data_IF_392096410673
#
_entry.id   IF_392096410673
#
_cell.length_a   1.000
_cell.length_b   1.000
_cell.length_c   1.000
_cell.angle_alpha   90.00
_cell.angle_beta   90.00
_cell.angle_gamma   90.00
#
_symmetry.space_group_name_H-M   'P 1'
#
loop_
_entity.id
_entity.type
_entity.pdbx_description
1 polymer ?
#
# COMPACT_ATOMS: atom_id res chain seq x y z
N UNK A 1 26.32 8.22 29.66
CA UNK A 1 27.37 8.51 29.41
C UNK A 1 27.35 7.55 27.94
N UNK A 2 27.27 8.50 26.73
CA UNK A 2 28.38 8.87 25.84
C UNK A 2 27.14 9.63 24.75
N UNK A 3 27.39 10.56 24.60
CA UNK A 3 26.80 11.42 23.50
C UNK A 3 26.68 11.19 22.37
N UNK A 4 25.54 11.12 21.32
CA UNK A 4 25.99 11.17 20.16
C UNK A 4 25.53 12.71 19.44
N UNK A 5 26.51 13.44 19.12
CA UNK A 5 26.82 14.44 18.52
C UNK A 5 25.72 14.79 17.40
N UNK A 6 25.24 15.88 17.02
CA UNK A 6 24.55 15.99 15.91
C UNK A 6 25.43 17.33 15.31
N UNK A 7 25.00 16.62 13.81
CA UNK A 7 26.33 17.29 12.81
C UNK A 7 25.39 18.75 12.41
N UNK A 8 25.68 20.01 12.02
CA UNK A 8 24.98 20.93 12.12
C UNK A 8 24.51 21.49 10.57
N UNK A 9 23.41 21.34 10.14
CA UNK A 9 22.72 22.12 9.29
C UNK A 9 23.15 23.53 8.64
N UNK A 10 23.73 23.89 7.68
CA UNK A 10 24.53 25.09 7.72
C UNK A 10 23.31 25.40 6.64
N UNK A 11 23.19 27.16 7.58
CA UNK A 11 22.13 27.74 6.96
C UNK A 11 23.40 28.38 5.63
N UNK A 12 22.43 28.63 4.34
CA UNK A 12 22.75 29.27 3.47
C UNK A 12 22.14 30.61 3.09
N UNK A 13 22.42 31.96 3.09
CA UNK A 13 21.33 33.05 3.14
C UNK A 13 20.63 33.45 2.06
N UNK A 14 19.21 32.81 1.86
CA UNK A 14 18.15 33.87 1.30
C UNK A 14 18.86 35.01 0.53
N UNK A 15 19.08 35.05 -1.07
CA UNK A 15 19.02 36.13 -1.73
C UNK A 15 19.26 36.21 -3.37
N UNK A 16 19.67 34.90 -3.41
CA UNK A 16 20.20 34.41 -5.22
C UNK A 16 19.46 33.15 -5.77
N UNK A 17 18.74 32.26 -5.15
CA UNK A 17 19.00 31.35 -5.84
C UNK A 17 17.24 30.98 -6.25
N UNK A 18 16.55 31.92 -6.46
CA UNK A 18 15.01 31.36 -7.06
C UNK A 18 14.65 31.21 -8.00
N UNK A 19 15.51 31.62 -9.12
CA UNK A 19 15.72 31.59 -10.52
C UNK A 19 16.45 30.12 -11.29
N UNK A 20 17.84 29.96 -10.80
CA UNK A 20 18.02 28.44 -10.86
C UNK A 20 17.38 27.33 -10.21
N UNK A 21 17.13 27.21 -9.12
CA UNK A 21 16.26 26.13 -8.16
C UNK A 21 15.00 25.67 -9.33
N UNK A 22 14.01 26.48 -10.08
CA UNK A 22 13.21 26.30 -10.60
C UNK A 22 13.35 26.12 -12.20
N UNK A 23 14.65 26.57 -12.57
CA UNK A 23 15.44 25.34 -13.86
C UNK A 23 15.76 24.40 -13.78
N UNK A 24 16.82 24.40 -12.43
CA UNK A 24 16.93 22.55 -12.00
C UNK A 24 15.84 21.66 -12.33
N UNK A 25 15.05 22.17 -11.32
CA UNK A 25 13.86 20.92 -11.28
C UNK A 25 13.14 21.06 -12.13
N UNK A 26 12.98 21.75 -12.89
CA UNK A 26 12.19 21.85 -14.07
C UNK A 26 12.84 20.48 -15.50
N UNK A 27 14.81 21.16 -15.42
CA UNK A 27 15.56 19.96 -15.93
C UNK A 27 15.16 18.45 -15.35
N UNK A 28 15.47 18.48 -14.41
CA UNK A 28 15.46 17.27 -13.55
C UNK A 28 14.18 16.56 -14.03
N UNK A 29 12.99 17.15 -14.03
CA UNK A 29 11.33 16.59 -14.04
C UNK A 29 11.45 16.19 -15.59
N UNK A 30 11.94 16.92 -16.42
CA UNK A 30 12.01 17.19 -18.18
C UNK A 30 13.13 15.39 -18.16
N UNK A 31 14.24 15.35 -17.91
CA UNK A 31 15.05 14.57 -17.83
C UNK A 31 14.85 13.34 -17.22
N UNK A 32 13.89 13.59 -15.85
CA UNK A 32 13.30 12.31 -15.78
C UNK A 32 11.35 11.75 -16.51
N UNK A 33 11.25 12.24 -17.07
CA UNK A 33 10.05 12.45 -17.53
C UNK A 33 10.55 11.40 -19.08
N UNK A 34 11.51 11.78 -19.37
CA UNK A 34 12.25 11.49 -20.66
C UNK A 34 12.37 9.75 -20.56
N UNK A 35 13.66 9.86 -19.48
CA UNK A 35 14.50 8.76 -18.93
C UNK A 35 13.14 7.43 -18.46
N UNK A 36 11.96 8.24 -17.50
CA UNK A 36 10.71 6.96 -17.88
C UNK A 36 10.01 6.69 -19.58
N UNK A 37 10.05 7.44 -20.07
CA UNK A 37 9.30 7.75 -21.54
C UNK A 37 10.44 6.50 -22.23
N UNK A 38 11.56 6.76 -22.29
CA UNK A 38 11.97 5.73 -23.13
C UNK A 38 11.90 4.11 -22.76
N UNK A 39 11.83 4.28 -21.43
CA UNK A 39 11.92 2.84 -20.21
C UNK A 39 10.74 1.81 -20.54
N UNK A 40 9.03 2.62 -20.97
CA UNK A 40 8.18 2.53 -20.85
C UNK A 40 7.89 0.73 -22.17
N UNK A 41 8.40 1.46 -23.20
CA UNK A 41 8.06 0.80 -24.14
C UNK A 41 7.08 0.33 -24.76
N UNK A 42 6.06 -0.62 -24.37
CA UNK A 42 4.76 -1.01 -25.01
C UNK A 42 3.76 -0.94 -23.54
N UNK A 43 4.32 -0.86 -22.80
CA UNK A 43 3.32 -0.95 -21.71
C UNK A 43 2.35 0.25 -20.52
N UNK A 44 1.26 0.13 -20.77
CA UNK A 44 0.19 0.83 -20.26
C UNK A 44 0.31 1.47 -19.08
N UNK A 45 0.61 3.09 -18.97
CA UNK A 45 0.23 3.44 -17.26
C UNK A 45 -1.15 3.00 -16.52
N UNK A 46 -1.05 2.96 -15.72
CA UNK A 46 -3.06 2.15 -15.05
C UNK A 46 -3.23 3.76 -14.71
N UNK A 47 -4.45 3.79 -14.93
CA UNK A 47 -5.05 5.01 -14.98
C UNK A 47 -6.98 4.62 -14.43
N UNK A 48 -7.61 5.75 -14.00
CA UNK A 48 -9.01 5.16 -13.93
C UNK A 48 -9.76 4.58 -15.10
N UNK A 49 -9.79 4.95 -16.32
CA UNK A 49 -9.90 4.26 -17.84
C UNK A 49 -9.65 2.88 -17.91
N UNK A 50 -8.35 2.48 -17.65
CA UNK A 50 -7.80 1.53 -17.77
C UNK A 50 -7.43 0.39 -16.65
N UNK A 51 -8.16 0.51 -15.35
CA UNK A 51 -7.65 -0.22 -14.19
C UNK A 51 -8.11 -1.73 -14.46
N UNK A 52 -9.83 -1.85 -15.10
CA UNK A 52 -10.61 -3.09 -15.49
C UNK A 52 -9.70 -3.96 -16.45
N UNK A 53 -8.93 -3.66 -17.48
CA UNK A 53 -8.08 -4.48 -18.63
C UNK A 53 -6.98 -5.52 -17.35
N UNK A 54 -6.56 -4.73 -15.83
CA UNK A 54 -5.49 -5.67 -15.36
C UNK A 54 -6.01 -6.60 -13.83
N UNK A 55 -7.12 -6.09 -13.52
CA UNK A 55 -8.15 -6.54 -12.55
C UNK A 55 -8.67 -8.57 -12.78
N UNK A 56 -8.91 -8.74 -14.33
CA UNK A 56 -8.94 -10.17 -14.02
C UNK A 56 -8.23 -10.88 -13.90
N UNK A 57 -6.55 -10.31 -14.08
CA UNK A 57 -5.06 -11.12 -13.92
C UNK A 57 -4.86 -11.11 -11.85
N UNK A 58 -5.19 -10.12 -12.05
CA UNK A 58 -5.16 -9.88 -10.17
C UNK A 58 -6.19 -10.76 -9.64
N UNK A 59 -7.33 -11.23 -9.97
CA UNK A 59 -8.33 -11.83 -9.40
C UNK A 59 -7.94 -13.42 -9.34
N UNK A 60 -7.41 -13.62 -10.75
CA UNK A 60 -7.06 -14.98 -11.46
C UNK A 60 -5.47 -15.70 -10.22
N UNK A 61 -4.72 -14.45 -10.18
CA UNK A 61 -3.69 -14.82 -9.38
C UNK A 61 -3.91 -14.82 -7.77
N UNK A 62 -5.15 -14.26 -7.47
CA UNK A 62 -5.73 -14.42 -6.24
C UNK A 62 -4.95 -14.18 -4.90
N UNK A 63 -3.98 -13.50 -4.86
CA UNK A 63 -2.68 -13.15 -4.21
C UNK A 63 -3.73 -12.20 -2.45
N UNK A 64 -3.30 -12.26 -1.70
CA UNK A 64 -3.56 -11.65 -0.43
C UNK A 64 -2.70 -10.51 0.34
N UNK A 65 -1.32 -10.20 -0.75
CA UNK A 65 -0.75 -9.40 -0.15
C UNK A 65 -1.43 -8.02 -0.89
N UNK A 66 -1.34 -6.62 -0.04
CA UNK A 66 -1.84 -5.62 -0.75
C UNK A 66 -1.53 -4.55 -1.67
N UNK A 67 -0.56 -5.01 -2.34
CA UNK A 67 -0.20 -4.48 -3.20
C UNK A 67 -0.55 -5.19 -4.89
N UNK A 68 -1.08 -5.75 -4.51
CA UNK A 68 -1.94 -6.75 -5.66
C UNK A 68 -2.91 -6.42 -5.47
N UNK A 69 -3.61 -4.89 -5.34
CA UNK A 69 -5.06 -4.57 -5.39
C UNK A 69 -5.09 -3.08 -6.56
N UNK A 70 -5.41 -3.09 -7.15
CA UNK A 70 -6.00 -1.83 -8.21
C UNK A 70 -6.33 -0.53 -7.74
N UNK A 71 -7.16 -0.65 -6.48
CA UNK A 71 -7.19 0.53 -5.67
C UNK A 71 -6.66 0.82 -4.87
N UNK A 72 -5.30 0.05 -4.36
CA UNK A 72 -4.16 0.44 -3.86
C UNK A 72 -3.31 1.61 -4.73
N UNK A 73 -3.28 0.63 -5.95
CA UNK A 73 -2.44 1.25 -6.89
C UNK A 73 -2.63 3.11 -7.77
N UNK A 74 -4.50 2.75 -8.18
CA UNK A 74 -5.36 3.56 -8.11
C UNK A 74 -4.63 5.11 -6.55
N UNK A 75 -4.97 4.63 -5.81
CA UNK A 75 -4.92 5.75 -4.44
C UNK A 75 -3.86 6.09 -4.34
N UNK A 76 -2.62 5.41 -4.33
CA UNK A 76 -0.79 5.63 -4.39
C UNK A 76 -0.66 6.75 -5.69
N UNK A 77 -1.10 7.06 -6.88
CA UNK A 77 -0.86 7.37 -7.97
C UNK A 77 -0.10 8.83 -8.21
N UNK A 78 -0.25 10.01 -6.70
CA UNK A 78 0.70 10.68 -6.63
C UNK A 78 1.59 10.18 -6.15
N UNK A 79 1.91 9.11 -5.30
CA UNK A 79 3.70 8.85 -5.16
C UNK A 79 4.36 7.83 -5.88
N UNK A 80 3.43 7.09 -6.75
CA UNK A 80 4.14 6.32 -8.16
C UNK A 80 3.24 5.70 -8.92
N UNK A 81 3.83 5.91 -10.44
CA UNK A 81 3.37 5.39 -11.16
C UNK A 81 3.35 3.92 -11.31
N UNK A 82 1.75 3.11 -11.55
CA UNK A 82 2.29 1.76 -12.16
C UNK A 82 1.99 1.65 -13.26
N UNK A 83 2.60 0.43 -14.49
CA UNK A 83 3.00 0.22 -15.44
C UNK A 83 2.53 -1.02 -15.74
N UNK A 84 1.31 -1.60 -16.86
CA UNK A 84 1.15 -2.75 -16.95
C UNK A 84 1.39 -3.38 -18.43
N UNK A 85 1.63 -4.71 -18.61
CA UNK A 85 1.23 -5.18 -19.85
C UNK A 85 0.37 -6.63 -19.35
N UNK A 86 -0.91 -6.45 -20.88
CA UNK A 86 -0.97 -8.20 -20.57
C UNK A 86 -1.26 -9.05 -21.47
N UNK A 87 -0.96 -10.72 -21.40
CA UNK A 87 -0.55 -12.00 -22.01
C UNK A 87 -1.99 -12.50 -21.87
N UNK A 88 -1.93 -13.48 -22.53
CA UNK A 88 -3.53 -14.35 -22.35
C UNK A 88 -3.67 -14.86 -21.24
N UNK A 89 -2.73 -15.48 -20.76
CA UNK A 89 -2.73 -15.67 -19.13
C UNK A 89 -1.75 -15.34 -17.93
N UNK A 90 -1.59 -14.40 -18.47
CA UNK A 90 -1.05 -13.43 -17.02
C UNK A 90 -0.57 -12.11 -17.49
N UNK A 91 -0.69 -11.24 -16.40
CA UNK A 91 0.13 -9.53 -16.44
C UNK A 91 0.97 -9.52 -15.78
N UNK A 92 2.32 -8.67 -16.18
CA UNK A 92 3.09 -8.04 -15.56
C UNK A 92 3.05 -6.82 -15.36
N UNK A 93 3.81 -5.99 -14.32
CA UNK A 93 3.77 -4.36 -13.78
C UNK A 93 4.96 -4.37 -13.39
N UNK A 94 5.35 -2.89 -13.62
CA UNK A 94 5.98 -2.34 -12.69
C UNK A 94 5.25 -0.96 -11.72
N UNK A 95 6.59 -0.57 -10.99
CA UNK A 95 6.24 0.97 -9.94
C UNK A 95 7.28 1.73 -10.45
N UNK A 96 6.85 2.87 -10.39
CA UNK A 96 7.99 3.98 -10.99
C UNK A 96 7.48 4.95 -9.81
N UNK A 97 8.55 4.72 -9.21
CA UNK A 97 8.80 6.47 -7.94
C UNK A 97 9.55 7.14 -8.77
N UNK A 98 9.48 8.62 -8.53
CA UNK A 98 9.77 9.96 -8.87
C UNK A 98 11.41 9.40 -8.53
N UNK A 99 12.56 9.68 -9.19
CA UNK A 99 14.08 9.61 -8.86
C UNK A 99 14.56 7.89 -8.24
N UNK A 100 13.86 7.35 -8.92
CA UNK A 100 14.22 5.70 -8.69
C UNK A 100 13.48 4.66 -9.62
N UNK A 101 14.66 3.71 -9.56
CA UNK A 101 14.55 2.62 -11.19
C UNK A 101 13.30 2.06 -10.90
N UNK A 102 12.48 1.92 -11.79
CA UNK A 102 11.22 0.98 -11.95
C UNK A 102 11.59 -0.31 -11.33
N UNK A 103 10.44 -0.93 -10.19
CA UNK A 103 11.10 -2.09 -9.76
C UNK A 103 9.68 -3.06 -9.95
N UNK A 104 9.55 -4.24 -10.39
CA UNK A 104 8.85 -5.29 -10.96
C UNK A 104 7.90 -5.59 -9.76
N UNK A 105 6.74 -5.35 -9.91
CA UNK A 105 5.60 -6.44 -8.73
C UNK A 105 5.46 -8.04 -9.28
N UNK A 106 4.88 -9.13 -8.38
CA UNK A 106 5.09 -9.92 -8.65
C UNK A 106 3.82 -10.30 -9.83
N UNK A 107 4.55 -10.87 -11.14
CA UNK A 107 3.37 -11.44 -12.39
C UNK A 107 2.13 -11.78 -11.59
N UNK A 108 0.98 -11.39 -12.09
CA UNK A 108 -0.59 -11.41 -12.22
C UNK A 108 -0.72 -12.83 -12.89
N UNK A 109 -0.41 -14.09 -11.86
CA UNK A 109 -0.89 -15.52 -12.97
C UNK A 109 -0.80 -16.50 -12.22
N UNK A 110 -1.97 -17.52 -12.43
CA UNK A 110 -1.69 -18.73 -11.66
C UNK A 110 -0.66 -19.06 -11.74
N UNK A 111 0.24 -20.37 -10.99
CA UNK A 111 1.02 -20.84 -10.37
C UNK A 111 2.01 -21.69 -11.83
N UNK A 112 0.70 -22.39 -13.15
CA UNK A 112 0.91 -22.80 -14.47
C UNK A 112 2.18 -21.78 -15.24
N UNK A 113 1.56 -20.39 -15.19
CA UNK A 113 2.11 -19.63 -15.99
C UNK A 113 3.22 -18.67 -15.48
N UNK A 114 3.51 -18.73 -14.28
CA UNK A 114 4.99 -18.03 -13.65
C UNK A 114 6.04 -18.55 -14.15
N UNK A 115 6.24 -18.83 -14.97
CA UNK A 115 7.87 -19.08 -15.69
C UNK A 115 7.55 -18.30 -17.10
N UNK A 116 6.27 -18.50 -18.10
CA UNK A 116 6.24 -17.53 -18.75
C UNK A 116 6.58 -15.87 -18.64
N UNK A 117 5.66 -15.93 -17.24
CA UNK A 117 5.50 -14.40 -17.24
C UNK A 117 6.86 -13.34 -16.18
N UNK A 118 7.56 -14.91 -15.87
CA UNK A 118 9.05 -14.55 -15.42
C UNK A 118 9.99 -14.19 -16.45
N UNK A 119 9.52 -14.86 -17.59
CA UNK A 119 10.69 -14.77 -18.70
C UNK A 119 9.91 -13.56 -19.45
N UNK A 120 8.99 -13.12 -19.38
CA UNK A 120 8.12 -11.89 -20.06
C UNK A 120 8.87 -10.46 -19.20
N UNK A 121 9.06 -10.69 -17.90
CA UNK A 121 9.86 -9.74 -17.46
C UNK A 121 11.51 -9.64 -17.77
N UNK A 122 11.75 -10.30 -17.35
CA UNK A 122 13.22 -10.76 -18.23
C UNK A 122 13.67 -10.22 -19.61
N UNK A 123 12.67 -10.47 -19.87
CA UNK A 123 13.03 -9.78 -22.07
C UNK A 123 12.62 -8.42 -21.98
N UNK A 124 11.71 -8.10 -21.09
CA UNK A 124 11.19 -6.79 -20.82
C UNK A 124 12.53 -5.87 -20.87
N UNK A 125 12.93 -6.17 -19.58
CA UNK A 125 14.35 -6.11 -18.24
C UNK A 125 15.41 -5.40 -19.46
N UNK A 126 15.34 -6.27 -20.07
CA UNK A 126 16.71 -6.75 -21.18
C UNK A 126 16.12 -5.66 -22.49
N UNK A 127 15.58 -5.58 -22.48
CA UNK A 127 15.10 -5.16 -23.97
C UNK A 127 14.97 -3.38 -23.54
N UNK A 128 14.75 -3.08 -22.48
CA UNK A 128 14.52 -1.52 -21.96
C UNK A 128 15.16 -0.89 -20.90
N UNK A 129 16.44 -1.55 -20.34
CA UNK A 129 17.63 -1.41 -19.43
C UNK A 129 16.97 -1.14 -18.03
N UNK A 130 15.59 -1.59 -17.60
CA UNK A 130 15.32 -1.72 -16.11
C UNK A 130 15.64 -2.60 -15.48
N UNK A 131 15.75 -3.02 -14.19
CA UNK A 131 16.31 -4.01 -13.48
C UNK A 131 15.53 -5.17 -13.25
N UNK A 132 16.33 -6.49 -13.40
CA UNK A 132 14.90 -6.84 -13.06
C UNK A 132 15.25 -7.48 -11.51
N UNK A 133 14.30 -6.67 -10.55
CA UNK A 133 14.18 -6.15 -9.60
C UNK A 133 12.87 -7.05 -9.24
N UNK A 134 12.56 -7.79 -8.28
CA UNK A 134 10.59 -8.20 -7.88
C UNK A 134 10.58 -7.76 -6.56
N UNK A 135 9.23 -7.12 -6.22
CA UNK A 135 8.84 -6.81 -5.25
C UNK A 135 7.28 -7.10 -4.87
N UNK A 136 7.20 -6.95 -3.64
CA UNK A 136 6.10 -7.61 -2.39
C UNK A 136 5.70 -9.40 -3.06
N UNK A 137 6.97 -9.73 -3.17
CA UNK A 137 6.67 -11.59 -3.49
C UNK A 137 6.13 -11.81 -2.40
N UNK A 138 5.00 -13.04 -2.21
CA UNK A 138 4.64 -13.66 -1.10
C UNK A 138 5.82 -14.80 -1.20
N UNK A 139 5.48 -15.60 0.05
CA UNK A 139 6.79 -16.45 0.49
C UNK A 139 6.68 -17.68 -0.77
N UNK A 140 5.27 -17.87 -1.31
CA UNK A 140 5.36 -18.93 -2.16
C UNK A 140 5.52 -18.75 -3.40
N UNK A 141 5.80 -17.69 -3.59
CA UNK A 141 6.14 -17.29 -5.25
C UNK A 141 7.82 -17.05 -4.79
N UNK A 142 8.26 -16.56 -3.91
CA UNK A 142 9.61 -16.08 -3.40
C UNK A 142 10.57 -17.97 -3.82
N UNK A 143 9.43 -18.87 -2.75
CA UNK A 143 10.33 -20.09 -2.67
C UNK A 143 10.37 -20.82 -4.41
N UNK A 144 9.16 -20.81 -5.03
CA UNK A 144 9.11 -21.21 -6.42
C UNK A 144 10.38 -20.66 -7.49
N UNK A 145 10.35 -19.30 -7.26
CA UNK A 145 11.30 -18.23 -8.21
C UNK A 145 12.85 -18.75 -7.71
N UNK A 146 13.24 -19.29 -6.04
CA UNK A 146 14.54 -19.84 -5.87
C UNK A 146 14.51 -21.02 -6.71
N UNK A 147 13.86 -21.99 -6.31
CA UNK A 147 13.93 -23.84 -7.19
C UNK A 147 13.97 -23.70 -8.35
N UNK A 148 12.99 -22.42 -8.75
CA UNK A 148 12.79 -22.64 -10.42
C UNK A 148 14.44 -21.81 -11.23
N UNK A 149 15.27 -21.10 -10.23
CA UNK A 149 16.38 -20.34 -10.64
C UNK A 149 17.34 -20.02 -9.83
N UNK A 150 18.06 -21.23 -8.96
CA UNK A 150 18.54 -21.43 -8.34
C UNK A 150 20.09 -20.52 -8.54
N UNK A 151 20.30 -19.84 -7.98
CA UNK A 151 21.52 -18.84 -7.60
C UNK A 151 21.43 -17.74 -8.17
N UNK A 152 20.21 -17.50 -8.96
CA UNK A 152 20.07 -16.48 -10.46
C UNK A 152 19.77 -14.84 -9.57
N UNK A 153 19.01 -15.05 -8.09
CA UNK A 153 18.39 -13.59 -7.97
C UNK A 153 19.21 -13.79 -6.16
N UNK A 154 19.44 -12.32 -5.75
CA UNK A 154 19.70 -12.17 -3.93
C UNK A 154 18.45 -11.93 -3.94
N UNK A 155 17.61 -12.66 -2.48
CA UNK A 155 16.99 -12.45 -1.97
C UNK A 155 16.56 -11.34 -0.49
N UNK A 156 15.73 -10.61 -0.74
CA UNK A 156 15.25 -9.83 0.85
C UNK A 156 14.18 -10.49 1.85
N UNK A 157 14.32 -10.28 2.97
CA UNK A 157 12.79 -10.10 3.60
C UNK A 157 12.41 -8.72 3.82
N UNK A 158 11.13 -8.00 3.41
CA UNK A 158 10.81 -7.26 3.52
C UNK A 158 10.07 -7.11 4.92
N UNK A 159 10.53 -7.12 6.12
CA UNK A 159 10.08 -7.35 7.32
C UNK A 159 8.87 -5.82 8.00
N UNK A 160 9.23 -4.64 7.34
CA UNK A 160 8.55 -3.66 7.58
C UNK A 160 7.16 -3.64 6.78
N UNK A 161 7.22 -3.93 5.80
CA UNK A 161 6.07 -4.15 4.68
C UNK A 161 5.75 -5.21 4.57
N UNK A 162 5.28 -5.99 6.02
CA UNK A 162 4.45 -7.32 5.95
C UNK A 162 2.84 -6.99 6.46
N UNK A 163 2.05 -7.56 5.39
CA UNK A 163 0.74 -6.96 5.91
C UNK A 163 0.11 -7.87 7.34
N UNK A 164 -0.72 -7.28 7.84
CA UNK A 164 -1.34 -7.85 9.35
C UNK A 164 -3.05 -8.11 8.62
N UNK A 165 -3.08 -9.34 8.72
CA UNK A 165 -4.32 -9.97 8.49
C UNK A 165 -4.96 -10.90 9.54
N UNK A 166 -6.23 -10.13 9.94
CA UNK A 166 -6.97 -10.59 11.19
C UNK A 166 -8.41 -11.73 10.30
N UNK A 167 -8.54 -12.40 11.68
CA UNK A 167 -10.06 -13.53 11.29
C UNK A 167 -10.88 -12.36 11.56
N UNK A 168 -12.40 -12.10 10.55
CA UNK A 168 -13.17 -11.34 10.38
C UNK A 168 -14.45 -11.20 11.71
N UNK A 169 -14.50 -12.46 11.55
CA UNK A 169 -15.12 -12.94 12.61
C UNK A 169 -15.18 -12.59 14.12
N UNK A 170 -13.74 -12.78 14.50
CA UNK A 170 -13.08 -11.95 15.80
C UNK A 170 -13.29 -10.71 15.85
N UNK A 171 -12.88 -9.79 14.88
CA UNK A 171 -12.75 -8.62 15.01
C UNK A 171 -14.11 -8.15 15.08
N UNK A 172 -15.39 -8.62 14.36
CA UNK A 172 -16.98 -8.22 14.50
C UNK A 172 -16.91 -8.62 16.17
N UNK A 173 -17.06 -9.80 16.16
CA UNK A 173 -17.24 -10.01 17.35
C UNK A 173 -16.69 -9.49 18.67
N UNK A 174 -15.60 -9.44 18.47
CA UNK A 174 -14.31 -9.01 19.79
C UNK A 174 -14.33 -10.60 20.52
N UNK A 175 -14.53 -11.24 20.35
CA UNK A 175 -14.34 -12.63 20.98
C UNK A 175 -13.09 -12.88 21.31
N UNK A 176 -13.38 -13.69 22.51
CA UNK A 176 -11.95 -14.01 23.20
C UNK A 176 -11.58 -13.39 24.31
N UNK A 177 -10.45 -13.44 24.93
CA UNK A 177 -10.15 -13.17 26.00
C UNK A 177 -9.34 -11.92 26.11
N UNK A 178 -8.49 -12.26 24.72
CA UNK A 178 -7.47 -10.84 24.62
C UNK A 178 -8.44 -10.02 23.96
N UNK A 179 -9.61 -9.56 23.37
CA UNK A 179 -10.60 -8.86 22.77
C UNK A 179 -11.04 -7.96 23.73
N UNK A 180 -10.97 -8.50 25.38
CA UNK A 180 -11.61 -8.13 26.68
C UNK A 180 -11.74 -6.42 26.24
N UNK A 181 -10.26 -5.86 26.29
CA UNK A 181 -9.91 -4.16 26.51
C UNK A 181 -10.56 -3.45 25.23
N UNK A 182 -10.95 -4.49 23.86
CA UNK A 182 -11.97 -3.98 22.92
C UNK A 182 -13.34 -3.70 23.10
N UNK A 183 -13.28 -5.01 23.70
CA UNK A 183 -15.13 -5.14 24.39
C UNK A 183 -15.57 -3.86 25.01
N UNK A 184 -15.22 -3.97 26.37
CA UNK A 184 -15.00 -2.91 26.89
C UNK A 184 -14.91 -1.18 26.69
N UNK A 185 -14.41 -1.35 25.36
CA UNK A 185 -14.44 0.27 24.91
C UNK A 185 -15.53 0.48 24.02
N UNK A 186 -15.76 -0.54 23.39
CA UNK A 186 -16.73 -0.65 22.58
C UNK A 186 -18.13 -0.69 23.54
N UNK A 187 -18.34 -1.03 24.62
CA UNK A 187 -19.61 -0.75 25.32
C UNK A 187 -19.31 0.58 25.68
N UNK A 188 -18.21 1.07 26.27
CA UNK A 188 -18.30 2.37 26.82
C UNK A 188 -19.06 3.37 25.87
N UNK A 189 -18.20 2.78 24.82
CA UNK A 189 -18.61 4.12 23.14
C UNK A 189 -20.39 3.58 23.34
N UNK A 190 -20.79 2.50 22.81
CA UNK A 190 -22.18 2.40 22.87
C UNK A 190 -23.09 2.85 24.00
N UNK A 191 -22.75 2.59 25.30
CA UNK A 191 -23.18 3.82 26.38
C UNK A 191 -23.43 5.16 26.55
N UNK A 192 -22.46 5.81 26.06
CA UNK A 192 -21.82 7.08 25.86
C UNK A 192 -22.61 7.64 24.55
N UNK A 193 -22.98 7.11 23.71
CA UNK A 193 -23.61 7.38 22.84
C UNK A 193 -25.05 7.07 21.76
N UNK A 194 -25.80 6.25 23.39
CA UNK A 194 -26.66 5.74 22.79
C UNK A 194 -27.77 6.58 22.51
N UNK A 195 -28.48 6.28 21.13
CA UNK A 195 -29.37 6.98 20.23
C UNK A 195 -29.07 8.09 20.10
N UNK A 196 -27.59 8.77 20.43
CA UNK A 196 -27.00 9.77 19.54
C UNK A 196 -25.75 9.45 18.23
N UNK A 197 -25.71 8.51 18.06
CA UNK A 197 -24.68 7.57 16.73
C UNK A 197 -25.45 7.30 15.98
N UNK A 198 -25.63 6.92 14.48
CA UNK A 198 -25.90 6.58 13.88
C UNK A 198 -24.80 5.87 12.18
N UNK A 199 -24.75 4.75 12.07
CA UNK A 199 -23.92 3.86 11.01
C UNK A 199 -24.28 4.15 9.99
N UNK A 200 -23.34 4.83 8.77
CA UNK A 200 -23.98 4.65 7.15
C UNK A 200 -22.74 4.02 6.81
N UNK A 201 -23.73 3.45 5.37
CA UNK A 201 -22.29 3.16 4.75
C UNK A 201 -22.18 3.90 3.53
N UNK A 202 -20.65 4.09 3.25
CA UNK A 202 -20.17 5.42 2.64
C UNK A 202 -20.55 5.12 1.37
N UNK A 203 -20.95 6.26 0.93
CA UNK A 203 -21.45 6.38 -0.41
C UNK A 203 -21.25 7.53 -1.03
N UNK A 204 -21.79 8.14 -2.13
CA UNK A 204 -21.64 9.31 -2.92
C UNK A 204 -21.99 10.72 -1.77
N UNK A 205 -23.17 10.69 -1.06
CA UNK A 205 -24.04 11.29 -0.35
C UNK A 205 -23.40 12.01 1.07
N UNK A 206 -21.86 11.02 1.70
CA UNK A 206 -21.16 11.10 2.30
C UNK A 206 -20.18 11.44 2.12
N UNK A 207 -20.05 11.75 0.85
CA UNK A 207 -18.22 12.14 0.39
C UNK A 207 -17.85 13.78 1.18
N UNK A 208 -18.74 14.34 1.03
CA UNK A 208 -18.78 15.88 1.56
C UNK A 208 -18.49 15.74 3.25
N UNK A 209 -19.19 15.16 3.55
CA UNK A 209 -18.63 14.98 5.59
C UNK A 209 -17.48 14.26 5.08
N UNK A 210 -16.92 13.31 4.68
CA UNK A 210 -16.20 12.69 5.04
C UNK A 210 -14.66 13.46 4.51
N UNK A 211 -14.92 14.53 3.40
CA UNK A 211 -14.03 15.98 3.10
C UNK A 211 -13.47 16.76 4.00
N UNK A 212 -15.14 17.02 4.93
CA UNK A 212 -15.09 18.35 6.18
C UNK A 212 -14.24 17.17 7.49
N UNK A 213 -14.27 15.86 7.54
CA UNK A 213 -13.89 15.54 8.46
C UNK A 213 -12.26 15.11 8.08
N UNK A 214 -11.74 14.96 7.04
CA UNK A 214 -10.75 14.95 6.76
C UNK A 214 -9.76 16.35 7.48
N UNK A 215 -10.58 17.06 6.94
CA UNK A 215 -9.63 19.05 6.88
C UNK A 215 -9.84 19.10 8.39
N UNK A 216 -10.50 18.55 9.66
CA UNK A 216 -10.71 18.81 11.00
C UNK A 216 -9.90 17.15 11.67
N UNK A 217 -9.05 16.62 10.83
CA UNK A 217 -8.45 15.43 11.37
C UNK A 217 -7.29 15.75 10.90
N UNK A 218 -6.61 16.37 10.06
CA UNK A 218 -5.80 17.04 9.35
C UNK A 218 -4.92 17.98 10.20
N UNK A 219 -6.12 18.83 10.91
CA UNK A 219 -5.38 20.14 11.68
C UNK A 219 -4.93 19.62 12.97
N UNK A 220 -4.48 18.37 13.35
CA UNK A 220 -4.28 17.86 14.63
C UNK A 220 -2.47 17.36 14.39
N UNK A 221 -2.12 17.92 13.32
CA UNK A 221 -1.21 17.13 12.46
C UNK A 221 -0.10 17.61 11.55
N UNK A 222 1.00 17.36 12.23
CA UNK A 222 2.32 18.36 11.18
C UNK A 222 1.97 17.13 9.63
N UNK A 223 1.61 18.13 8.54
CA UNK A 223 1.26 17.34 7.08
C UNK A 223 2.85 17.25 6.67
N UNK A 224 3.07 16.08 6.23
CA UNK A 224 4.49 15.19 5.86
C UNK A 224 3.49 14.86 4.17
N UNK A 225 4.27 14.55 3.54
CA UNK A 225 4.66 14.03 1.52
C UNK A 225 3.51 12.39 2.11
N UNK A 226 3.33 12.27 2.77
CA UNK A 226 2.60 11.18 3.06
C UNK A 226 1.06 10.83 3.10
N UNK A 227 0.76 12.06 4.34
CA UNK A 227 -0.23 12.23 4.57
C UNK A 227 -0.73 13.44 3.20
N UNK A 228 -0.62 13.83 2.87
CA UNK A 228 -0.83 14.91 1.50
C UNK A 228 -1.19 13.72 0.74
N UNK A 229 -0.50 12.53 0.32
CA UNK A 229 -0.47 11.24 -0.71
C UNK A 229 -1.83 10.65 -0.62
N UNK A 230 -1.77 10.26 0.43
CA UNK A 230 -3.15 9.75 1.67
C UNK A 230 -4.42 10.55 0.79
N UNK A 231 -4.24 11.37 1.41
CA UNK A 231 -5.21 12.58 1.13
C UNK A 231 -5.62 12.71 -0.14
N UNK A 232 -4.75 13.02 -1.28
CA UNK A 232 -5.48 12.83 -2.68
C UNK A 232 -5.51 11.64 -3.35
N UNK A 233 -5.46 10.55 -2.70
CA UNK A 233 -5.79 9.42 -3.17
C UNK A 233 -7.18 8.90 -2.37
N UNK A 234 -7.58 9.43 -1.21
CA UNK A 234 -8.91 9.09 -0.78
C UNK A 234 -9.71 10.02 -1.57
N UNK A 235 -9.33 11.32 -1.97
CA UNK A 235 -10.17 12.22 -2.99
C UNK A 235 -10.67 12.02 -4.39
N UNK A 236 -9.68 10.94 -4.65
CA UNK A 236 -9.52 10.03 -6.00
C UNK A 236 -10.71 9.14 -6.19
N UNK A 237 -10.21 8.21 -4.53
CA UNK A 237 -11.08 7.29 -4.62
C UNK A 237 -13.01 7.61 -4.34
N UNK A 238 -13.55 8.80 -3.58
CA UNK A 238 -14.06 9.19 -3.43
C UNK A 238 -15.27 10.16 -4.83
N UNK A 239 -14.64 10.59 -5.34
CA UNK A 239 -14.68 11.31 -6.48
C UNK A 239 -15.45 10.22 -7.66
N UNK A 240 -14.89 9.19 -7.43
CA UNK A 240 -15.11 7.98 -8.08
C UNK A 240 -15.88 6.83 -7.70
N UNK A 241 -16.32 6.84 -6.31
CA UNK A 241 -16.83 6.08 -5.61
C UNK A 241 -17.91 5.21 -6.25
N UNK A 242 -18.54 5.49 -7.41
CA UNK A 242 -19.58 4.72 -8.40
C UNK A 242 -18.82 3.88 -9.11
N UNK A 243 -18.01 4.25 -9.71
CA UNK A 243 -17.02 3.23 -10.88
C UNK A 243 -15.98 2.59 -10.38
N UNK A 244 -15.66 2.91 -9.08
CA UNK A 244 -14.50 1.97 -8.16
C UNK A 244 -15.19 0.77 -7.82
N UNK A 245 -14.84 -0.24 -7.32
CA UNK A 245 -15.36 -1.64 -6.73
C UNK A 245 -14.64 -1.12 -5.10
N UNK A 246 -14.96 0.49 -4.22
CA UNK A 246 -14.67 0.00 -2.75
C UNK A 246 -15.88 0.40 -2.25
N UNK A 247 -15.67 0.03 -0.94
CA UNK A 247 -16.98 0.13 0.16
C UNK A 247 -16.45 0.90 1.45
N UNK A 248 -17.50 1.01 2.23
CA UNK A 248 -17.05 1.34 3.80
C UNK A 248 -17.89 1.70 4.59
N UNK A 249 -17.83 2.48 5.33
CA UNK A 249 -18.60 2.78 6.41
C UNK A 249 -18.30 4.51 6.70
N UNK A 250 -19.18 5.03 7.74
CA UNK A 250 -19.34 6.28 8.32
C UNK A 250 -20.30 6.03 9.56
N UNK A 251 -19.74 6.95 10.45
CA UNK A 251 -20.31 6.88 12.18
C UNK A 251 -20.57 8.25 11.90
N UNK A 252 -21.73 8.84 12.17
CA UNK A 252 -22.47 10.08 12.53
C UNK A 252 -22.38 10.03 14.10
N UNK A 253 -21.98 11.33 14.79
CA UNK A 253 -22.64 11.79 16.73
C UNK A 253 -23.36 12.92 16.51
N UNK A 254 -24.34 12.70 17.03
CA UNK A 254 -25.06 14.07 17.09
C UNK A 254 -24.35 14.99 15.25
N UNK A 255 -25.21 13.91 14.38
CA UNK A 255 -25.45 15.02 12.89
C UNK A 255 -23.73 15.32 12.06
N UNK A 256 -23.02 15.17 13.12
CA UNK A 256 -21.40 15.34 12.85
C UNK A 256 -20.89 13.63 12.31
N UNK A 257 -19.94 13.66 10.99
CA UNK A 257 -19.23 12.20 10.86
C UNK A 257 -17.84 12.42 11.91
N UNK A 258 -18.11 11.40 12.62
CA UNK A 258 -16.26 11.16 13.40
C UNK A 258 -15.61 10.13 13.11
N UNK A 259 -16.14 9.57 12.40
CA UNK A 259 -15.19 8.34 11.78
C UNK A 259 -15.84 8.10 10.32
N UNK A 260 -14.78 7.02 9.41
CA UNK A 260 -14.86 6.53 8.43
C UNK A 260 -13.80 5.55 7.70
N UNK A 261 -14.33 4.65 7.46
CA UNK A 261 -13.66 3.67 6.50
C UNK A 261 -13.79 3.27 4.95
N UNK A 262 -12.59 2.71 4.58
CA UNK A 262 -12.46 2.65 3.13
C UNK A 262 -12.19 1.61 2.76
N UNK A 263 -12.52 0.64 1.87
CA UNK A 263 -12.10 -1.01 1.96
C UNK A 263 -12.58 -1.84 0.38
N UNK A 264 -11.96 -2.36 -0.07
CA UNK A 264 -12.20 -2.98 -1.10
C UNK A 264 -11.39 -4.50 -1.04
N UNK A 265 -12.05 -5.36 -2.08
CA UNK A 265 -12.59 -7.05 -2.06
C UNK A 265 -10.76 -6.82 -2.79
N UNK A 266 -9.78 -7.86 -1.83
CA UNK A 266 -8.61 -8.01 -2.45
C UNK A 266 -8.71 -9.19 -2.77
N UNK A 267 -9.01 -10.24 -2.47
CA UNK A 267 -9.34 -12.03 -2.66
C UNK A 267 -10.65 -12.49 -2.73
N UNK A 268 -10.69 -13.21 -3.31
CA UNK A 268 -12.16 -14.16 -3.15
C UNK A 268 -12.42 -14.33 -1.61
N UNK A 269 -12.14 -14.64 -0.18
CA UNK A 269 -12.49 -14.54 0.97
C UNK A 269 -11.68 -13.14 1.83
N UNK A 270 -11.24 -12.18 1.48
CA UNK A 270 -10.36 -11.14 1.41
C UNK A 270 -10.76 -9.87 1.39
N UNK A 271 -11.07 -9.57 2.40
CA UNK A 271 -11.26 -7.39 2.45
C UNK A 271 -10.03 -6.87 2.62
N UNK A 272 -9.74 -5.71 2.33
CA UNK A 272 -8.73 -4.89 2.78
C UNK A 272 -9.20 -3.42 3.41
N UNK A 273 -8.82 -2.90 4.00
CA UNK A 273 -8.94 -1.88 4.79
C UNK A 273 -7.94 -0.94 4.31
N UNK A 274 -8.01 0.16 3.40
CA UNK A 274 -7.32 1.25 2.74
C UNK A 274 -7.45 2.49 3.54
N UNK A 275 -8.10 2.69 4.27
CA UNK A 275 -7.96 3.89 4.71
C UNK A 275 -9.34 3.56 6.41
N UNK A 276 -9.06 4.02 7.60
CA UNK A 276 -9.28 3.77 8.51
C UNK A 276 -9.42 5.05 9.44
N UNK A 277 -10.22 5.71 9.61
CA UNK A 277 -10.02 7.20 10.86
C UNK A 277 -11.21 7.31 11.03
N UNK A 278 -10.77 7.70 12.89
CA UNK A 278 -11.62 8.06 13.71
C UNK A 278 -11.16 9.77 14.39
N UNK A 279 -11.74 10.00 14.95
CA UNK A 279 -12.11 11.17 16.15
C UNK A 279 -11.29 10.72 17.31
N UNK A 280 -9.79 10.66 17.68
CA UNK A 280 -9.20 10.25 18.76
C UNK A 280 -9.59 10.45 20.01
N UNK A 281 -10.51 11.66 20.57
CA UNK A 281 -11.25 12.05 21.43
C UNK A 281 -12.42 10.96 21.95
N UNK A 282 -13.14 10.49 21.17
CA UNK A 282 -13.98 9.69 21.55
C UNK A 282 -13.17 8.09 21.53
N UNK A 283 -13.36 7.51 22.86
CA UNK A 283 -12.85 6.71 23.51
C UNK A 283 -13.88 5.34 22.84
N UNK A 284 -13.12 4.35 21.85
CA UNK A 284 -13.83 3.48 21.36
C UNK A 284 -13.92 3.15 19.93
N UNK A 285 -14.33 4.84 19.22
CA UNK A 285 -14.94 5.01 17.79
C UNK A 285 -14.02 4.11 16.58
N UNK A 286 -12.06 4.12 17.00
CA UNK A 286 -11.77 3.19 16.07
C UNK A 286 -12.28 1.34 16.09
N UNK A 287 -12.89 1.08 17.09
CA UNK A 287 -12.72 -0.38 17.18
C UNK A 287 -14.58 -0.04 16.76
N UNK A 288 -15.36 0.66 16.80
CA UNK A 288 -16.99 1.12 16.40
C UNK A 288 -17.07 0.78 15.11
N UNK A 289 -16.31 1.76 14.41
CA UNK A 289 -15.98 2.06 13.27
C UNK A 289 -16.02 0.52 12.22
N UNK A 290 -14.08 -0.23 12.52
CA UNK A 290 -14.22 -1.30 12.10
C UNK A 290 -15.23 -2.45 12.34
N UNK A 291 -15.88 -2.78 13.75
CA UNK A 291 -16.68 -3.95 13.82
C UNK A 291 -18.28 -3.57 12.88
N UNK A 292 -18.85 -2.58 13.50
CA UNK A 292 -20.15 -2.04 12.56
C UNK A 292 -19.66 -2.12 10.67
N UNK A 293 -18.65 -1.92 10.39
CA UNK A 293 -18.45 -2.15 8.57
C UNK A 293 -18.47 -3.36 8.64
N UNK A 294 -17.67 -4.09 9.28
CA UNK A 294 -17.33 -5.82 9.50
C UNK A 294 -18.79 -6.57 9.64
N UNK A 295 -20.17 -6.33 10.14
CA UNK A 295 -21.15 -6.62 10.09
C UNK A 295 -21.94 -6.46 8.60
N UNK A 296 -21.37 -5.33 7.87
CA UNK A 296 -22.18 -5.40 7.12
C UNK A 296 -21.75 -6.28 5.28
N UNK A 297 -20.36 -6.39 5.84
CA UNK A 297 -19.33 -7.75 4.44
C UNK A 297 -20.54 -9.00 4.79
N UNK A 298 -20.79 -9.84 3.08
CA UNK A 298 -21.01 -10.92 3.20
C UNK A 298 -20.29 -11.98 3.55
N UNK A 299 -20.56 -13.10 3.50
CA UNK A 299 -19.99 -13.92 4.49
C UNK A 299 -19.32 -14.85 3.97
N UNK A 300 -18.56 -14.70 2.59
CA UNK A 300 -17.51 -14.95 1.80
C UNK A 300 -16.23 -14.51 2.32
N UNK A 301 -16.21 -13.47 2.81
CA UNK A 301 -15.29 -12.96 3.46
C UNK A 301 -15.05 -13.00 4.76
N UNK A 302 -14.06 -14.07 4.81
CA UNK A 302 -13.06 -14.56 6.01
C UNK A 302 -12.25 -13.86 6.55
N UNK A 303 -11.68 -13.23 5.57
CA UNK A 303 -10.15 -12.41 6.31
C UNK A 303 -10.35 -10.81 6.31
N UNK A 304 -9.67 -9.98 7.01
CA UNK A 304 -9.12 -8.16 7.06
C UNK A 304 -8.26 -8.25 6.76
N UNK A 305 -7.45 -7.63 5.29
CA UNK A 305 -5.86 -7.33 5.62
C UNK A 305 -5.82 -5.76 5.91
N UNK A 306 -5.45 -5.81 6.53
CA UNK A 306 -4.99 -4.13 7.26
C UNK A 306 -3.79 -3.28 6.65
N UNK A 307 -2.79 -3.94 5.66
CA UNK A 307 -1.64 -3.56 5.18
C UNK A 307 -0.45 -3.21 6.21
N UNK A 308 0.74 -2.90 6.05
CA UNK A 308 1.86 -3.13 6.49
C UNK A 308 1.76 -2.13 7.73
N UNK A 309 3.05 -1.95 8.91
CA UNK A 309 2.77 -1.11 9.80
C UNK A 309 4.10 -0.03 9.48
N UNK A 310 4.52 0.16 8.39
CA UNK A 310 5.53 0.75 7.44
C UNK A 310 7.02 1.07 8.64
N UNK A 311 7.18 0.00 9.26
CA UNK A 311 8.55 0.37 10.37
C UNK A 311 8.10 0.99 11.56
N UNK A 312 6.99 1.56 11.69
CA UNK A 312 6.13 2.51 12.80
C UNK A 312 5.89 1.74 14.00
N UNK A 313 6.67 1.94 15.17
CA UNK A 313 6.78 1.25 16.66
C UNK A 313 5.11 1.07 16.83
N UNK A 314 4.92 2.71 16.98
CA UNK A 314 3.68 2.75 17.45
C UNK A 314 2.12 2.16 16.35
N UNK A 315 2.61 2.03 14.63
CA UNK A 315 1.34 1.30 14.43
C UNK A 315 1.91 0.25 14.48
N UNK A 316 2.68 -0.45 14.56
CA UNK A 316 3.08 -1.73 14.61
C UNK A 316 2.13 -2.64 15.93
N UNK A 317 2.46 -2.16 17.23
CA UNK A 317 2.00 -1.95 18.57
C UNK A 317 0.43 -1.89 18.32
N UNK A 318 -0.49 -0.93 18.09
CA UNK A 318 -1.68 -1.16 17.89
C UNK A 318 -2.20 -1.95 16.79
N UNK A 319 -1.59 -2.34 15.56
CA UNK A 319 -1.81 -3.50 14.43
C UNK A 319 -1.89 -4.84 15.50
N UNK A 320 -0.74 -5.29 16.07
CA UNK A 320 -0.33 -6.05 17.07
C UNK A 320 -1.85 -6.65 18.15
N UNK A 321 -1.31 -5.49 18.69
CA UNK A 321 -2.36 -5.73 19.73
C UNK A 321 -4.04 -5.93 19.09
N UNK A 322 -4.33 -5.55 18.11
CA UNK A 322 -5.71 -6.25 17.63
C UNK A 322 -5.54 -7.84 16.88
N UNK A 323 -4.93 -8.42 17.40
CA UNK A 323 -4.69 -9.95 17.29
C UNK A 323 -4.42 -10.54 16.08
N UNK A 324 -3.66 -9.93 15.08
CA UNK A 324 -3.73 -10.72 13.68
C UNK A 324 -3.27 -12.23 13.78
N UNK A 325 -4.43 -13.10 12.70
CA UNK A 325 -4.28 -14.57 12.41
C UNK A 325 -2.92 -14.87 12.00
N UNK A 326 -2.44 -13.55 11.17
CA UNK A 326 -1.21 -13.84 10.53
C UNK A 326 -0.65 -12.74 10.20
N UNK A 327 0.80 -12.55 9.74
CA UNK A 327 1.56 -11.31 9.06
C UNK A 327 1.61 -12.06 7.68
N UNK A 328 1.38 -11.54 6.09
CA UNK A 328 1.88 -12.15 4.72
C UNK A 328 3.62 -11.36 5.03
N UNK A 329 4.35 -12.37 4.78
CA UNK A 329 5.78 -11.84 5.08
C UNK A 329 5.64 -11.47 3.21
N UNK A 330 6.56 -10.53 3.10
CA UNK A 330 6.65 -10.23 1.57
C UNK A 330 8.31 -10.06 1.93
N UNK A 331 8.73 -10.19 0.24
CA UNK A 331 10.29 -10.54 -0.48
C UNK A 331 10.57 -9.56 -1.29
N UNK A 332 11.63 -8.90 -1.46
CA UNK A 332 12.45 -8.60 -2.55
C UNK A 332 13.57 -9.43 -3.35
N UNK A 333 13.44 -9.29 -4.46
CA UNK A 333 14.27 -10.01 -5.39
C UNK A 333 15.38 -9.19 -6.45
N UNK A 334 16.55 -9.66 -6.99
CA UNK A 334 16.85 -8.72 -7.93
C UNK A 334 17.88 -9.94 -8.27
N UNK A 335 18.20 -10.05 -9.71
CA UNK A 335 18.78 -11.02 -10.50
C UNK A 335 20.12 -10.41 -10.61
N UNK A 336 21.04 -11.14 -10.48
CA UNK A 336 22.19 -10.87 -10.24
C UNK A 336 23.08 -10.20 -11.83
N UNK A 337 22.93 -10.98 -12.83
CA UNK A 337 23.41 -10.78 -14.39
C UNK A 337 23.43 -9.14 -14.81
N UNK A 338 21.78 -9.20 -14.74
CA UNK A 338 21.15 -8.21 -15.07
C UNK A 338 21.70 -6.26 -14.76
N UNK A 339 22.52 -6.52 -13.48
CA UNK A 339 23.24 -5.64 -12.83
C UNK A 339 24.61 -4.70 -12.77
N UNK A 340 25.20 -5.07 -13.99
CA UNK A 340 26.88 -5.01 -14.25
C UNK A 340 27.04 -3.24 -14.97
N UNK A 341 25.33 -2.90 -15.61
CA UNK A 341 25.97 -1.88 -16.12
C UNK A 341 25.16 -0.43 -15.88
N UNK A 342 24.45 -0.56 -14.55
CA UNK A 342 24.11 0.96 -14.22
C UNK A 342 24.54 0.81 -12.39
N UNK A 343 25.26 0.31 -11.57
CA UNK A 343 25.39 0.34 -9.99
C UNK A 343 25.43 1.88 -9.82
N UNK A 344 24.69 2.54 -9.13
CA UNK A 344 24.96 3.40 -8.32
C UNK A 344 25.84 3.11 -7.40
N UNK A 345 26.60 4.10 -6.72
CA UNK A 345 27.65 3.19 -5.48
C UNK A 345 26.66 2.86 -4.10
N UNK A 346 25.73 3.95 -4.19
CA UNK A 346 24.69 3.33 -2.84
C UNK A 346 24.02 2.21 -2.95
N UNK A 347 23.83 1.72 -4.07
CA UNK A 347 22.98 0.24 -4.12
C UNK A 347 23.86 -0.54 -4.22
N UNK A 348 25.01 -0.56 -4.57
CA UNK A 348 25.95 -1.50 -4.41
C UNK A 348 26.28 -1.93 -3.29
N UNK A 349 26.40 -0.96 -2.12
CA UNK A 349 27.03 -0.64 -1.02
C UNK A 349 25.50 -1.45 -0.12
N UNK A 350 24.33 -1.60 -0.35
CA UNK A 350 22.76 -1.96 -0.06
C UNK A 350 23.02 -3.74 0.20
N UNK A 351 23.60 -3.94 -1.34
CA UNK A 351 23.44 -5.29 -1.75
C UNK A 351 24.45 -6.04 -0.75
N UNK A 352 25.97 -5.33 -1.06
CA UNK A 352 26.98 -5.75 -0.44
C UNK A 352 26.39 -6.25 1.15
N UNK A 353 26.17 -5.35 1.79
CA UNK A 353 25.41 -5.26 3.18
C UNK A 353 24.77 -6.43 3.23
N UNK A 354 23.22 -6.82 2.31
CA UNK A 354 22.77 -7.93 2.04
C UNK A 354 23.31 -9.51 1.99
N UNK A 355 24.43 -9.24 1.33
CA UNK A 355 24.71 -10.58 0.73
C UNK A 355 25.72 -11.14 2.03
N UNK A 356 26.71 -10.21 2.73
CA UNK A 356 27.04 -10.59 3.93
C UNK A 356 26.40 -10.80 4.93
N UNK A 357 25.20 -11.00 5.51
CA UNK A 357 23.68 -11.27 5.94
C UNK A 357 23.73 -12.30 5.71
N UNK A 358 23.53 -13.15 4.82
CA UNK A 358 23.49 -14.46 3.77
C UNK A 358 24.21 -15.29 4.63
N UNK A 359 25.29 -15.28 4.43
CA UNK A 359 26.58 -15.58 5.30
C UNK A 359 26.81 -15.77 5.84
#
# INVERSE_FOLDING_TARGET
MDSFESLPCGCITEEQTGKHSLCKHLENLVFWSYNVQEKRGSMKKLTLENWQELQPYIALADYHEYNSNTMTMLMWTSMYEVYFETYPNYAIAYTCMPHREPVWLMPYCTRDHRFEAVHAIRTYSQKHGIAFEIHSMTKEFKNWLVDTYPMEFLIWDCYDARDYVYDRRQQETLSGKKMQKRRNHFHAFLKQYEGRFVYRQLDESTREDVYAFLRYWQSFKDVDDSISAEDTGIHLLLEHIKELPIEGGCIYIDGRLEAFNIASRLSKDMIQIHVEKANREIRGLYIAILKLYLETLEEDIVYVNREDDMGLPKLRKAKTDMQPVCKIQKFGSVHQALKIQQADAAWTRKIRSLWEQQF
#
